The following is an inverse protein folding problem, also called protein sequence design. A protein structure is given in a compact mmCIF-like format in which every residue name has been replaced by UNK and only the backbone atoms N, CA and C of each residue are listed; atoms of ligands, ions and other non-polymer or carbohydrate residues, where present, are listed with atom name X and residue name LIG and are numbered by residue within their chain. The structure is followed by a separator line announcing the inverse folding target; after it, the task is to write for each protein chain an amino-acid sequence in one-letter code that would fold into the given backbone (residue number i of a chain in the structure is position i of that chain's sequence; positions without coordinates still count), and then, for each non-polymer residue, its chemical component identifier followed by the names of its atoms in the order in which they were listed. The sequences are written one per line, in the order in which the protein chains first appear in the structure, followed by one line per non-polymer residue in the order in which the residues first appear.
data_IF_043294025992
#
_entry.id   IF_043294025992
#
_cell.length_a   1.000
_cell.length_b   1.000
_cell.length_c   1.000
_cell.angle_alpha   90.00
_cell.angle_beta   90.00
_cell.angle_gamma   90.00
#
_symmetry.space_group_name_H-M   'P 1'
#
loop_
_entity.id
_entity.type
_entity.pdbx_description
1 polymer ?
#
# COMPACT_ATOMS: atom_id res chain seq x y z
N UNK A 1 -18.54 -56.40 24.62
CA UNK A 1 -20.20 -56.68 23.91
C UNK A 1 -20.55 -54.89 22.67
N UNK A 2 -19.86 -55.41 21.50
CA UNK A 2 -20.74 -55.43 20.59
C UNK A 2 -21.47 -54.65 20.25
N UNK A 3 -21.88 -54.12 18.51
CA UNK A 3 -22.13 -53.27 18.10
C UNK A 3 -22.28 -51.55 17.52
N UNK A 4 -21.84 -51.25 16.23
CA UNK A 4 -21.76 -52.02 15.09
C UNK A 4 -22.92 -50.84 14.60
N UNK A 5 -22.34 -49.80 13.46
CA UNK A 5 -22.78 -49.74 12.63
C UNK A 5 -23.76 -48.60 12.10
N UNK A 6 -23.80 -47.45 11.58
CA UNK A 6 -24.55 -47.02 10.75
C UNK A 6 -24.03 -46.19 9.54
N UNK A 7 -23.97 -46.52 8.76
CA UNK A 7 -24.14 -45.57 6.73
C UNK A 7 -25.33 -44.87 6.29
N UNK A 8 -25.71 -43.59 5.97
CA UNK A 8 -26.22 -43.96 4.66
C UNK A 8 -25.60 -42.22 3.76
N UNK A 9 -25.62 -42.18 2.58
CA UNK A 9 -25.15 -41.44 1.86
C UNK A 9 -26.53 -40.84 0.88
N UNK A 10 -26.45 -39.40 1.23
CA UNK A 10 -27.68 -38.93 -0.15
C UNK A 10 -26.04 -38.17 -0.99
N UNK A 11 -26.32 -38.29 -2.33
CA UNK A 11 -25.96 -37.63 -3.59
C UNK A 11 -27.50 -37.08 -4.07
N UNK A 12 -26.82 -35.50 -4.89
CA UNK A 12 -27.22 -34.82 -5.29
C UNK A 12 -27.30 -34.37 -6.21
N UNK A 13 -26.99 -34.95 -7.85
CA UNK A 13 -26.48 -34.41 -9.35
C UNK A 13 -27.47 -32.97 -9.49
N UNK A 14 -26.96 -32.23 -10.53
CA UNK A 14 -27.63 -31.28 -11.02
C UNK A 14 -26.18 -30.29 -11.83
N UNK A 15 -26.48 -30.34 -13.21
CA UNK A 15 -25.81 -29.98 -14.05
C UNK A 15 -26.64 -29.06 -15.09
N UNK A 16 -26.36 -28.02 -15.30
CA UNK A 16 -26.87 -26.67 -16.43
C UNK A 16 -26.00 -26.24 -17.43
N UNK A 17 -25.43 -26.43 -18.08
CA UNK A 17 -24.16 -25.73 -19.35
C UNK A 17 -25.62 -25.10 -20.32
N UNK A 18 -25.30 -23.61 -20.42
CA UNK A 18 -26.07 -23.01 -21.40
C UNK A 18 -25.34 -22.71 -22.69
N UNK A 19 -25.58 -23.66 -23.75
CA UNK A 19 -25.34 -23.84 -25.10
C UNK A 19 -26.42 -22.79 -25.74
N UNK A 20 -25.87 -22.06 -26.96
CA UNK A 20 -26.68 -22.32 -28.09
C UNK A 20 -26.91 -20.39 -28.78
N UNK A 21 -26.73 -19.74 -29.78
CA UNK A 21 -26.14 -20.49 -30.77
C UNK A 21 -25.67 -19.62 -32.13
N UNK A 22 -25.11 -19.48 -33.20
CA UNK A 22 -25.20 -18.45 -34.14
C UNK A 22 -26.57 -18.37 -35.11
N UNK A 23 -26.97 -17.28 -35.78
CA UNK A 23 -27.11 -16.70 -36.73
C UNK A 23 -26.65 -15.84 -37.29
N UNK A 24 -25.71 -15.25 -38.04
CA UNK A 24 -25.79 -15.66 -40.00
C UNK A 24 -26.48 -14.32 -40.35
N UNK A 25 -26.00 -13.32 -41.33
CA UNK A 25 -26.44 -13.08 -42.18
C UNK A 25 -25.76 -11.85 -42.89
N UNK A 26 -25.45 -11.77 -44.22
CA UNK A 26 -24.75 -10.72 -44.78
C UNK A 26 -23.06 -10.46 -45.00
N UNK A 27 -23.01 -11.53 -46.46
CA UNK A 27 -21.81 -10.76 -47.49
C UNK A 27 -22.51 -10.80 -48.14
N UNK A 28 -22.14 -10.86 -49.88
CA UNK A 28 -20.75 -9.99 -50.33
C UNK A 28 -21.04 -8.45 -51.28
N UNK A 29 -20.16 -7.93 -51.11
CA UNK A 29 -19.07 -8.61 -52.84
C UNK A 29 -18.21 -7.18 -53.40
N UNK A 30 -17.38 -7.59 -54.04
CA UNK A 30 -16.15 -6.53 -54.30
C UNK A 30 -15.52 -5.27 -55.23
N UNK A 31 -15.14 -4.49 -55.39
CA UNK A 31 -14.38 -3.46 -56.64
C UNK A 31 -13.25 -3.14 -55.98
N UNK A 32 -12.49 -2.75 -56.90
CA UNK A 32 -11.60 -2.78 -57.65
C UNK A 32 -10.27 -2.03 -57.73
N UNK A 33 -9.00 -2.80 -58.22
CA UNK A 33 -8.01 -2.30 -58.63
C UNK A 33 -8.04 -0.75 -59.37
N UNK A 34 -6.37 0.13 -58.59
CA UNK A 34 -5.72 -0.01 -60.15
C UNK A 34 -4.02 1.06 -59.29
N UNK A 35 -3.62 0.54 -60.13
CA UNK A 35 -2.10 0.73 -59.99
C UNK A 35 -1.86 2.24 -60.56
N UNK A 36 -0.75 2.82 -60.27
CA UNK A 36 0.28 3.88 -60.39
C UNK A 36 1.66 4.15 -60.02
N UNK A 37 2.22 3.72 -60.78
CA UNK A 37 3.78 3.91 -59.96
C UNK A 37 4.43 5.32 -60.41
N UNK A 38 5.50 5.76 -59.52
CA UNK A 38 6.49 6.83 -59.89
C UNK A 38 5.98 7.89 -59.03
N UNK A 39 7.10 8.67 -58.25
CA UNK A 39 8.87 7.91 -58.75
C UNK A 39 10.13 8.90 -57.57
N UNK A 40 10.94 8.73 -56.75
CA UNK A 40 12.05 9.87 -57.20
C UNK A 40 12.15 10.36 -55.39
N UNK A 41 13.21 10.85 -55.21
CA UNK A 41 14.38 11.67 -54.33
C UNK A 41 14.08 11.30 -52.79
N UNK A 42 15.10 10.56 -52.15
CA UNK A 42 16.25 11.39 -51.75
C UNK A 42 16.04 11.85 -50.38
N UNK A 43 17.39 11.64 -49.81
CA UNK A 43 17.76 12.94 -48.61
C UNK A 43 17.17 12.97 -46.93
N UNK A 44 18.39 12.23 -46.04
CA UNK A 44 17.86 12.61 -44.80
C UNK A 44 17.13 12.18 -44.01
N UNK A 45 17.97 11.22 -42.69
CA UNK A 45 19.18 11.57 -42.05
C UNK A 45 18.23 12.04 -41.17
N UNK A 46 18.52 11.64 -39.79
CA UNK A 46 18.07 12.19 -38.47
C UNK A 46 18.07 10.90 -37.10
N UNK A 47 19.40 10.98 -36.19
CA UNK A 47 19.88 10.10 -35.05
C UNK A 47 18.54 10.29 -34.45
N UNK A 48 17.76 9.15 -33.62
CA UNK A 48 17.01 9.79 -32.54
C UNK A 48 17.32 8.91 -31.74
N UNK A 49 17.71 9.03 -30.95
CA UNK A 49 18.36 8.52 -29.20
C UNK A 49 16.81 7.40 -28.53
N UNK A 50 17.27 6.38 -28.25
CA UNK A 50 16.36 5.53 -27.49
C UNK A 50 16.55 5.76 -25.88
N UNK A 51 15.64 7.16 -25.74
CA UNK A 51 16.03 7.44 -24.06
C UNK A 51 15.43 6.30 -23.49
N UNK A 52 16.55 5.86 -22.76
CA UNK A 52 16.11 5.12 -21.78
C UNK A 52 15.11 5.60 -20.60
N UNK A 53 14.01 5.05 -20.63
CA UNK A 53 13.10 4.93 -19.66
C UNK A 53 13.29 4.86 -18.23
N UNK A 54 13.83 5.41 -17.55
CA UNK A 54 14.09 5.50 -15.86
C UNK A 54 11.76 5.79 -15.53
N UNK A 55 12.25 4.59 -15.06
CA UNK A 55 10.93 4.34 -13.93
C UNK A 55 10.82 5.19 -13.15
N UNK A 56 10.48 6.10 -13.05
CA UNK A 56 9.91 7.57 -12.04
C UNK A 56 9.35 6.78 -11.17
N UNK A 57 9.79 6.58 -10.17
CA UNK A 57 9.08 6.19 -8.55
C UNK A 57 7.74 6.80 -9.00
N UNK A 58 6.64 6.66 -8.41
CA UNK A 58 5.38 7.26 -8.36
C UNK A 58 5.48 7.77 -6.85
N UNK A 59 5.66 9.59 -6.73
CA UNK A 59 5.69 10.16 -5.96
C UNK A 59 3.88 9.98 -5.63
N UNK A 60 4.06 9.28 -3.84
CA UNK A 60 3.41 9.38 -2.82
C UNK A 60 2.15 10.48 -2.83
N UNK A 61 1.32 10.70 -3.10
CA UNK A 61 0.25 11.58 -3.35
C UNK A 61 -0.27 12.16 -1.47
N UNK A 62 0.89 13.24 -0.74
CA UNK A 62 1.15 13.69 0.75
C UNK A 62 -1.03 14.04 0.79
N UNK A 63 -1.43 13.58 1.24
CA UNK A 63 -2.68 14.33 1.73
C UNK A 63 -1.89 14.94 2.90
N UNK A 64 -1.30 16.37 2.89
CA UNK A 64 -0.53 17.05 3.98
C UNK A 64 -2.00 18.19 3.67
N UNK A 65 -2.71 18.06 4.86
CA UNK A 65 -3.51 18.85 5.41
C UNK A 65 -2.64 20.45 6.03
N UNK A 66 -3.71 21.09 6.71
CA UNK A 66 -2.56 22.76 6.57
C UNK A 66 -1.45 22.24 8.10
N UNK A 67 -0.58 22.27 7.45
CA UNK A 67 0.93 22.52 8.26
C UNK A 67 0.92 21.39 9.95
N UNK A 68 0.97 20.64 9.89
CA UNK A 68 1.44 19.69 10.60
C UNK A 68 3.24 19.64 11.11
N UNK A 69 3.21 19.97 12.00
CA UNK A 69 4.53 20.17 12.35
C UNK A 69 5.58 18.46 12.57
N UNK A 70 4.81 17.37 11.97
CA UNK A 70 5.39 16.49 11.67
C UNK A 70 4.88 15.75 10.60
N UNK A 71 6.05 14.66 10.12
CA UNK A 71 6.49 14.06 8.91
C UNK A 71 6.27 12.65 9.42
N UNK A 72 5.80 11.87 8.30
CA UNK A 72 6.03 9.84 8.49
C UNK A 72 6.49 10.20 7.07
N UNK A 73 7.38 8.80 7.17
CA UNK A 73 8.08 8.37 6.13
C UNK A 73 8.34 6.91 6.48
N UNK A 74 7.63 6.33 5.34
CA UNK A 74 7.78 4.63 5.48
C UNK A 74 9.43 4.32 5.14
N UNK A 75 9.91 3.43 5.73
CA UNK A 75 11.60 2.99 6.01
C UNK A 75 11.39 1.24 5.03
N UNK A 76 10.09 0.48 5.22
CA UNK A 76 10.51 -0.50 4.45
C UNK A 76 8.84 -0.20 3.66
N UNK A 77 9.03 -0.58 2.72
CA UNK A 77 7.91 -1.04 1.53
C UNK A 77 7.00 -1.78 1.60
N UNK A 78 5.96 -1.92 1.54
CA UNK A 78 4.94 -3.17 1.27
C UNK A 78 4.62 -3.89 -0.06
N UNK A 79 5.30 -4.87 -0.16
CA UNK A 79 4.86 -5.74 -1.35
C UNK A 79 3.92 -5.47 -2.24
N UNK A 80 4.04 -5.28 -3.71
CA UNK A 80 3.19 -4.89 -4.72
C UNK A 80 2.12 -6.20 -4.43
N UNK A 81 2.82 -7.32 -4.23
CA UNK A 81 1.97 -8.13 -4.57
C UNK A 81 1.87 -9.37 -2.97
N UNK A 82 1.15 -9.57 -2.58
CA UNK A 82 1.10 -10.33 -1.20
C UNK A 82 0.09 -11.62 -1.25
N UNK A 83 -0.01 -12.90 -1.13
CA UNK A 83 -0.62 -13.62 -0.80
C UNK A 83 -1.59 -13.21 0.65
N UNK A 84 -2.95 -13.80 0.61
CA UNK A 84 -3.58 -13.55 1.78
C UNK A 84 -3.36 -14.53 3.16
N UNK A 85 -3.40 -13.84 3.93
CA UNK A 85 -2.45 -14.41 5.24
C UNK A 85 -1.35 -13.92 5.32
N UNK A 86 -0.17 -13.99 4.55
CA UNK A 86 0.82 -13.62 4.32
C UNK A 86 1.66 -12.47 5.25
N UNK A 87 2.82 -13.11 6.22
CA UNK A 87 3.19 -12.08 7.03
C UNK A 87 3.92 -11.29 6.08
N UNK A 88 3.95 -9.43 6.93
CA UNK A 88 4.93 -8.62 6.10
C UNK A 88 4.81 -7.79 7.59
N UNK A 89 6.08 -6.92 7.44
CA UNK A 89 6.56 -5.83 8.01
C UNK A 89 6.59 -3.98 7.71
N UNK A 90 5.75 -3.75 7.48
CA UNK A 90 5.95 -1.92 7.21
C UNK A 90 6.73 -1.71 8.47
N UNK A 91 7.31 -0.24 8.09
CA UNK A 91 7.88 0.43 9.42
C UNK A 91 8.14 2.18 8.81
N UNK A 92 7.78 2.64 9.40
CA UNK A 92 7.66 3.90 9.58
C UNK A 92 8.48 4.99 10.53
N UNK A 93 9.50 5.67 9.87
CA UNK A 93 10.17 7.11 10.97
C UNK A 93 9.01 8.34 11.07
N UNK A 94 8.77 8.63 11.75
CA UNK A 94 8.51 10.29 12.61
C UNK A 94 9.56 11.45 12.20
N UNK A 95 9.19 12.45 12.07
CA UNK A 95 10.28 13.89 11.94
C UNK A 95 9.49 14.87 12.22
N UNK A 96 9.80 15.57 12.80
CA UNK A 96 9.41 17.17 13.23
C UNK A 96 10.31 18.14 12.21
N UNK A 97 9.05 18.81 11.75
CA UNK A 97 9.60 20.05 11.08
C UNK A 97 10.39 21.11 11.81
N UNK A 98 11.74 21.39 11.44
CA UNK A 98 12.26 22.66 11.97
C UNK A 98 10.82 23.92 11.77
N UNK A 99 11.24 24.47 12.68
CA UNK A 99 10.76 25.97 12.59
C UNK A 99 11.45 26.76 13.00
N UNK A 100 11.41 28.10 12.04
CA UNK A 100 12.38 29.08 11.68
C UNK A 100 12.79 29.54 12.76
N UNK A 101 11.97 29.60 14.27
CA UNK A 101 11.96 30.70 14.86
C UNK A 101 12.20 30.08 16.79
N UNK A 102 12.37 28.82 17.00
CA UNK A 102 13.11 28.14 17.66
C UNK A 102 14.40 27.68 18.10
N UNK A 103 15.60 28.43 18.52
CA UNK A 103 16.65 27.70 18.96
C UNK A 103 16.27 27.01 20.35
N UNK A 104 15.03 26.35 20.88
CA UNK A 104 15.08 26.05 22.19
C UNK A 104 15.52 24.02 21.95
N UNK A 105 16.71 23.65 22.24
CA UNK A 105 16.52 22.25 22.68
C UNK A 105 15.24 21.90 23.45
N UNK A 106 13.96 21.55 23.21
CA UNK A 106 13.00 21.33 23.69
C UNK A 106 12.33 19.70 23.69
N UNK A 107 12.69 18.69 23.90
CA UNK A 107 12.49 17.66 24.29
C UNK A 107 11.87 16.88 23.08
N UNK A 108 13.71 16.18 22.58
CA UNK A 108 13.56 15.16 21.60
C UNK A 108 11.83 14.21 21.51
N UNK A 109 11.65 13.87 23.35
CA UNK A 109 10.69 13.29 23.57
C UNK A 109 9.64 12.47 22.26
N UNK A 110 9.36 11.23 22.23
CA UNK A 110 8.76 10.87 21.46
C UNK A 110 7.36 9.64 22.02
N UNK A 111 7.58 10.55 23.12
CA UNK A 111 6.91 9.49 24.48
C UNK A 111 5.13 9.53 24.72
N UNK A 112 4.53 10.56 23.97
CA UNK A 112 3.30 10.65 24.02
C UNK A 112 2.51 10.07 22.20
N UNK A 113 3.79 9.90 21.64
CA UNK A 113 3.46 9.12 19.98
C UNK A 113 3.21 7.82 19.64
N UNK A 114 2.18 7.55 18.89
CA UNK A 114 2.18 6.18 18.10
C UNK A 114 1.90 6.52 16.93
N UNK A 115 2.02 5.41 16.59
CA UNK A 115 1.72 5.07 14.99
C UNK A 115 0.41 4.02 14.89
N UNK A 116 -0.52 4.28 13.86
CA UNK A 116 -1.54 3.29 14.21
C UNK A 116 -1.13 2.70 12.45
N UNK A 117 -2.09 1.74 12.40
CA UNK A 117 -1.95 0.79 11.36
C UNK A 117 -3.36 0.81 10.90
N UNK A 118 -3.44 0.59 9.63
CA UNK A 118 -4.98 0.79 9.53
C UNK A 118 -4.71 0.59 7.41
N UNK A 119 -5.68 -0.10 7.00
CA UNK A 119 -6.04 -0.76 5.90
C UNK A 119 -6.98 -0.10 5.42
N UNK A 120 -7.05 0.02 3.78
CA UNK A 120 -7.93 1.13 3.18
C UNK A 120 -7.91 0.55 1.79
N UNK A 121 -9.18 0.05 1.35
CA UNK A 121 -9.68 -0.20 0.15
C UNK A 121 -9.37 0.54 -1.09
N UNK A 122 -8.39 -0.19 -1.98
CA UNK A 122 -7.93 0.60 -3.26
C UNK A 122 -9.32 1.75 -3.85
N UNK A 123 -10.26 0.96 -4.08
CA UNK A 123 -10.84 1.44 -4.80
C UNK A 123 -11.91 2.85 -4.08
N UNK A 124 -12.17 2.67 -2.92
CA UNK A 124 -13.03 3.43 -2.04
C UNK A 124 -12.31 4.67 -1.13
N UNK A 125 -11.17 4.11 -0.92
CA UNK A 125 -10.33 5.02 -0.12
C UNK A 125 -10.93 5.02 1.44
N UNK A 126 -11.88 3.66 1.60
CA UNK A 126 -12.54 3.86 2.51
C UNK A 126 -12.00 2.65 3.80
N UNK A 127 -12.09 2.87 5.05
CA UNK A 127 -11.14 1.63 5.72
C UNK A 127 -11.91 0.53 5.74
N UNK A 128 -11.29 -0.40 5.29
CA UNK A 128 -11.95 -1.96 5.16
C UNK A 128 -12.68 -2.32 6.80
N UNK A 129 -13.73 -3.35 6.34
CA UNK A 129 -14.06 -4.11 8.17
C UNK A 129 -12.88 -4.24 8.88
N UNK A 130 -13.23 -4.77 9.89
CA UNK A 130 -12.68 -5.13 11.29
C UNK A 130 -12.46 -6.44 10.94
N UNK A 131 -10.89 -6.98 11.05
CA UNK A 131 -10.52 -8.31 10.64
C UNK A 131 -9.84 -8.45 9.89
N UNK A 132 -9.67 -8.07 9.08
CA UNK A 132 -9.20 -7.95 7.45
C UNK A 132 -7.89 -7.45 7.71
N UNK A 133 -7.39 -6.54 8.03
CA UNK A 133 -6.40 -6.47 8.55
C UNK A 133 -5.85 -6.90 10.06
N UNK A 134 -5.11 -8.07 10.00
CA UNK A 134 -4.55 -8.48 11.50
C UNK A 134 -2.54 -8.18 11.63
N UNK A 135 -2.51 -9.10 12.68
CA UNK A 135 -1.17 -8.78 13.37
C UNK A 135 -1.53 -8.43 14.96
N UNK A 136 -0.01 -8.85 15.32
CA UNK A 136 0.07 -9.12 16.96
C UNK A 136 -0.01 -7.07 17.89
N UNK A 137 0.27 -6.01 16.66
CA UNK A 137 0.61 -4.78 17.25
C UNK A 137 0.11 -3.91 15.90
N UNK A 138 -1.57 -3.38 15.80
CA UNK A 138 -1.90 -2.30 14.87
C UNK A 138 -1.68 -0.76 15.60
N UNK A 139 -1.09 -0.72 16.65
CA UNK A 139 -0.74 0.32 17.44
C UNK A 139 0.89 0.09 17.55
N UNK A 140 1.63 0.93 17.34
CA UNK A 140 2.93 0.89 17.84
C UNK A 140 3.13 2.30 18.12
N UNK A 141 4.35 2.33 19.68
CA UNK A 141 5.21 3.58 19.85
C UNK A 141 6.06 4.15 19.53
N UNK A 142 6.70 4.84 19.06
CA UNK A 142 8.17 5.13 18.88
C UNK A 142 9.13 5.08 19.43
N UNK A 143 10.19 3.97 18.99
CA UNK A 143 11.15 4.01 19.55
C UNK A 143 12.14 4.93 18.92
N UNK A 144 13.36 5.14 19.67
CA UNK A 144 14.23 6.00 19.92
C UNK A 144 15.14 5.39 18.56
N UNK A 145 15.66 6.20 17.76
CA UNK A 145 16.34 5.82 16.92
C UNK A 145 18.19 5.40 17.60
N UNK A 146 18.57 4.17 17.11
CA UNK A 146 19.97 3.87 17.79
C UNK A 146 20.97 5.11 17.28
N UNK A 147 21.86 5.20 18.01
CA UNK A 147 23.17 6.34 17.48
C UNK A 147 23.70 5.55 15.80
N UNK A 148 23.65 4.60 15.62
CA UNK A 148 24.29 4.16 14.43
C UNK A 148 23.45 4.21 13.36
N UNK A 149 22.47 4.17 13.59
CA UNK A 149 21.24 4.75 12.40
C UNK A 149 21.16 5.89 12.23
N UNK A 150 21.05 6.51 13.42
CA UNK A 150 21.01 8.40 13.40
C UNK A 150 22.15 8.51 12.33
N UNK A 151 23.44 8.53 12.68
CA UNK A 151 24.60 8.70 11.95
C UNK A 151 24.32 8.35 10.64
N UNK A 152 24.08 7.46 9.59
CA UNK A 152 23.33 6.96 8.47
C UNK A 152 22.92 7.50 7.83
N UNK A 153 21.35 8.53 8.69
CA UNK A 153 20.86 9.08 7.96
C UNK A 153 20.99 10.22 6.94
N UNK A 154 20.47 11.02 5.97
CA UNK A 154 20.51 12.34 5.41
C UNK A 154 20.55 13.64 6.62
N UNK A 155 21.27 13.98 6.28
CA UNK A 155 21.99 15.44 7.24
C UNK A 155 19.95 16.15 7.73
N UNK A 156 19.48 16.41 7.46
CA UNK A 156 18.09 17.12 7.63
C UNK A 156 17.28 15.65 8.48
N UNK A 157 17.32 14.47 8.48
CA UNK A 157 16.88 13.67 8.97
C UNK A 157 17.37 13.61 10.69
N UNK A 158 18.76 13.34 10.32
CA UNK A 158 19.75 13.77 11.48
C UNK A 158 19.18 14.46 12.61
N UNK A 159 18.56 15.97 12.18
CA UNK A 159 18.03 16.84 13.09
C UNK A 159 16.67 16.63 13.80
N UNK A 160 15.65 15.99 12.95
CA UNK A 160 14.44 15.93 12.91
C UNK A 160 13.34 15.26 12.98
N UNK A 161 14.56 13.71 12.92
CA UNK A 161 14.25 12.19 13.70
C UNK A 161 13.92 12.45 14.85
N UNK A 162 12.62 11.60 15.34
CA UNK A 162 12.24 11.39 16.56
C UNK A 162 12.08 10.21 17.15
N UNK A 163 11.71 9.37 16.02
CA UNK A 163 11.64 7.96 16.56
C UNK A 163 11.15 7.01 14.94
N UNK A 164 11.55 5.67 15.25
CA UNK A 164 10.88 4.72 14.11
C UNK A 164 9.62 4.07 14.90
N UNK A 165 8.78 3.62 14.04
CA UNK A 165 7.57 2.71 14.76
C UNK A 165 7.95 1.66 13.29
N UNK A 166 7.95 -0.14 14.05
CA UNK A 166 7.03 -1.05 13.21
C UNK A 166 6.32 -2.15 13.57
N UNK A 167 5.60 -3.04 12.35
CA UNK A 167 4.67 -3.60 12.80
C UNK A 167 5.00 -4.95 12.40
N UNK A 168 5.55 -5.72 13.15
CA UNK A 168 5.71 -6.57 12.81
C UNK A 168 4.79 -7.66 12.45
N UNK A 169 4.94 -8.76 11.18
CA UNK A 169 3.79 -9.78 11.77
C UNK A 169 2.04 -9.57 11.12
N UNK A 170 2.08 -8.23 9.74
CA UNK A 170 0.97 -7.70 9.91
C UNK A 170 0.54 -8.67 8.97
N UNK A 171 -1.25 -9.07 8.54
CA UNK A 171 -1.46 -9.99 8.00
C UNK A 171 -2.31 -9.10 6.91
N UNK A 172 -3.44 -10.00 5.46
CA UNK A 172 -4.30 -9.52 4.92
C UNK A 172 -4.95 -10.38 4.61
N UNK A 173 -5.99 -10.76 5.50
CA UNK A 173 -6.75 -11.97 5.48
C UNK A 173 -7.66 -12.04 3.95
N UNK A 174 -8.21 -10.95 3.65
CA UNK A 174 -9.11 -11.27 2.51
C UNK A 174 -8.47 -11.16 1.43
N UNK A 175 -8.20 -11.46 -0.20
CA UNK A 175 -8.00 -11.08 -1.11
C UNK A 175 -8.70 -9.95 -1.68
N UNK A 176 -7.89 -8.74 -2.46
CA UNK A 176 -8.60 -7.52 -3.01
C UNK A 176 -7.59 -6.62 -3.45
N UNK A 177 -7.50 -5.28 -3.55
CA UNK A 177 -6.42 -4.01 -3.91
C UNK A 177 -6.51 -2.85 -2.84
N UNK A 178 -5.47 -3.04 -1.96
CA UNK A 178 -5.56 -1.98 -0.51
C UNK A 178 -4.52 -1.34 -1.14
N UNK A 179 -4.73 -0.28 0.37
CA UNK A 179 -3.42 -0.05 0.84
C UNK A 179 -3.74 0.09 2.24
N UNK A 180 -1.91 0.65 2.73
CA UNK A 180 -1.62 0.95 4.32
C UNK A 180 -1.45 1.71 4.32
N UNK A 181 -2.27 2.34 5.33
CA UNK A 181 -2.57 4.28 5.88
C UNK A 181 -1.78 3.86 7.19
N UNK A 182 -1.18 4.34 7.57
CA UNK A 182 -0.64 4.96 8.34
C UNK A 182 -0.50 6.18 9.61
N UNK A 183 -1.09 6.36 10.55
CA UNK A 183 -1.30 7.49 11.25
C UNK A 183 -0.76 7.96 12.26
N UNK A 184 0.27 8.80 12.80
CA UNK A 184 1.02 9.56 13.72
C UNK A 184 -0.20 10.40 14.44
N UNK A 185 -0.70 9.43 15.61
CA UNK A 185 -0.94 10.05 16.68
C UNK A 185 -0.72 10.81 18.05
N UNK A 186 -1.20 11.77 18.71
CA UNK A 186 -0.69 12.64 20.01
C UNK A 186 -1.58 11.90 21.25
N UNK A 187 -1.24 10.93 21.88
CA UNK A 187 -1.55 11.01 23.17
C UNK A 187 -1.83 11.97 24.03
N UNK A 188 -2.87 12.40 24.91
CA UNK A 188 -3.40 13.22 26.02
C UNK A 188 -2.48 13.07 26.95
N UNK A 189 -1.37 14.00 27.03
CA UNK A 189 -0.60 14.43 28.54
C UNK A 189 -1.25 14.35 29.71
N UNK A 190 -0.75 13.20 30.44
CA UNK A 190 -1.50 13.53 31.89
C UNK A 190 -1.86 14.77 32.26
N UNK A 191 -1.38 15.93 32.14
CA UNK A 191 -1.29 16.86 32.24
C UNK A 191 -2.51 17.76 31.99
N UNK A 192 -2.72 17.43 30.46
CA UNK A 192 -3.80 17.93 29.87
C UNK A 192 -5.41 17.62 30.40
N UNK A 193 -5.80 18.73 30.47
CA UNK A 193 -7.37 18.89 30.58
C UNK A 193 -7.89 18.28 29.14
N UNK A 194 -7.93 18.29 28.19
CA UNK A 194 -8.14 17.27 26.84
C UNK A 194 -7.70 15.96 27.07
N UNK A 195 -8.68 14.99 26.77
CA UNK A 195 -8.59 13.52 26.75
C UNK A 195 -8.66 12.88 25.22
N UNK A 196 -8.49 13.78 24.48
CA UNK A 196 -9.01 13.82 22.87
C UNK A 196 -7.46 13.45 22.40
N UNK A 197 -7.58 12.36 21.43
CA UNK A 197 -6.12 12.19 20.96
C UNK A 197 -6.15 12.53 19.49
N UNK A 198 -5.57 13.29 19.62
CA UNK A 198 -4.98 14.25 18.20
C UNK A 198 -3.95 13.05 16.93
N UNK A 199 -4.76 13.19 15.84
CA UNK A 199 -4.25 12.87 14.62
C UNK A 199 -3.32 13.86 14.04
N UNK A 200 -2.24 13.86 13.92
CA UNK A 200 -1.21 14.62 13.92
C UNK A 200 -0.92 14.87 12.01
N UNK A 201 -0.61 13.42 11.86
CA UNK A 201 -0.23 13.20 10.18
C UNK A 201 -0.79 11.67 9.98
N UNK A 202 -1.20 11.45 8.21
CA UNK A 202 -1.04 10.16 7.61
C UNK A 202 -0.31 10.12 6.95
N UNK A 203 0.11 8.72 6.15
CA UNK A 203 0.81 8.48 5.00
C UNK A 203 0.38 7.30 4.75
N UNK A 204 -0.20 7.25 3.47
CA UNK A 204 -0.56 5.89 2.78
C UNK A 204 0.88 5.06 1.76
N UNK A 205 0.61 3.86 1.77
CA UNK A 205 1.21 3.49 0.62
C UNK A 205 0.83 3.42 -0.50
N UNK A 206 1.62 2.81 -1.56
CA UNK A 206 0.86 2.74 -3.12
C UNK A 206 -0.01 1.46 -2.87
N UNK A 207 -0.92 1.15 -3.87
CA UNK A 207 -1.74 -0.05 -4.16
C UNK A 207 -0.92 -1.35 -3.87
N UNK A 208 -1.23 -2.42 -3.21
CA UNK A 208 -1.10 -3.75 -3.34
C UNK A 208 -2.39 -4.24 -3.46
N UNK A 209 -1.80 -5.68 -3.94
CA UNK A 209 -2.97 -6.56 -4.94
C UNK A 209 -2.75 -8.26 -3.45
N UNK A 210 -3.94 -8.15 -2.96
CA UNK A 210 -3.54 -9.12 -2.19
C UNK A 210 -4.70 -10.73 -3.15
N UNK A 211 -4.12 -11.82 -2.79
CA UNK A 211 -4.26 -12.67 -3.97
C UNK A 211 -4.80 -14.19 -3.35
N UNK A 212 -5.36 -14.77 -3.49
CA UNK A 212 -5.74 -16.19 -2.78
C UNK A 212 -4.32 -17.25 -3.34
N UNK A 213 -3.21 -17.72 -2.79
CA UNK A 213 -2.25 -18.44 -3.27
C UNK A 213 -2.55 -20.17 -2.91
N UNK A 214 -2.47 -20.68 -4.12
CA UNK A 214 -2.80 -22.12 -3.79
C UNK A 214 -2.52 -22.97 -2.96
N UNK A 215 -0.69 -22.67 -2.29
CA UNK A 215 -0.29 -23.05 -1.56
C UNK A 215 -0.11 -22.89 -0.12
N UNK A 216 -0.72 -21.59 0.08
CA UNK A 216 -0.35 -21.26 1.27
C UNK A 216 -1.26 -20.89 1.70
N UNK A 217 -1.40 -21.97 2.99
CA UNK A 217 -2.14 -21.84 4.47
C UNK A 217 -1.53 -20.63 5.23
N UNK A 218 -2.57 -20.06 5.53
CA UNK A 218 -2.28 -18.75 6.45
C UNK A 218 -2.92 -19.09 7.53
#
# INVERSE_FOLDING_TARGET
MSGSHGRTASRTRGPVPVMIRHAEDYSPSPSSRTESSRSSSSSKGHSSHSSRSSSRRHSDRHSSGPSSKYGLTMLSAVPDMLPASYPFQPSVMATKRRSSSSSSHRSRSSGNLVAVATLVSAHHSMPVPQGVLRGSNLVASFAELPSDYRARLPSDLKATGLGYASFPNLTVASPGEYKLRISLLKLPSSSSRSRETETLVSIETGKFQVYNHPHFRG
#
